data_IF_923186668572
#
_entry.id   IF_923186668572
#
_cell.length_a   1.000
_cell.length_b   1.000
_cell.length_c   1.000
_cell.angle_alpha   90.00
_cell.angle_beta   90.00
_cell.angle_gamma   90.00
#
_symmetry.space_group_name_H-M   'P 1'
#
loop_
_entity.id
_entity.type
_entity.pdbx_description
1 polymer ?
#
# COMPACT_ATOMS: atom_id res chain seq x y z
N UNK A 1 -12.01 -2.29 -24.79
CA UNK A 1 -11.40 -2.35 -23.24
C UNK A 1 -10.39 -1.86 -23.53
N UNK A 2 -9.17 -1.88 -24.00
CA UNK A 2 -7.39 -1.29 -23.56
C UNK A 2 -7.74 -0.13 -23.82
N UNK A 3 -8.24 0.69 -24.77
CA UNK A 3 -8.68 2.40 -25.18
C UNK A 3 -9.07 3.04 -24.00
N UNK A 4 -10.44 2.34 -23.10
CA UNK A 4 -11.40 3.19 -21.85
C UNK A 4 -10.12 2.89 -21.20
N UNK A 5 -9.42 1.74 -20.60
CA UNK A 5 -8.37 2.21 -19.60
C UNK A 5 -7.63 2.71 -19.59
N UNK A 6 -6.61 2.82 -20.67
CA UNK A 6 -5.59 4.16 -20.75
C UNK A 6 -6.13 5.72 -20.80
N UNK A 7 -7.67 5.60 -21.02
CA UNK A 7 -8.53 7.17 -20.84
C UNK A 7 -8.85 7.10 -19.49
N UNK A 8 -9.02 6.44 -19.25
CA UNK A 8 -9.71 6.30 -17.39
C UNK A 8 -7.78 6.38 -16.32
N UNK A 9 -6.47 6.10 -16.90
CA UNK A 9 -5.78 6.41 -16.49
C UNK A 9 -5.22 7.48 -16.43
N UNK A 10 -5.10 7.84 -17.48
CA UNK A 10 -4.36 9.53 -17.99
C UNK A 10 -5.62 10.25 -16.87
N UNK A 11 -6.85 10.35 -17.24
CA UNK A 11 -7.67 10.95 -16.07
C UNK A 11 -7.55 11.08 -14.42
N UNK A 12 -6.87 9.78 -13.98
CA UNK A 12 -6.67 9.92 -12.83
C UNK A 12 -4.79 10.14 -12.39
N UNK A 13 -4.27 10.79 -13.78
CA UNK A 13 -3.07 11.01 -13.37
C UNK A 13 -2.81 12.24 -12.69
N UNK A 14 -2.82 12.84 -11.59
CA UNK A 14 -2.68 13.78 -10.78
C UNK A 14 -1.50 14.07 -10.36
N UNK A 15 -0.94 15.38 -10.19
CA UNK A 15 0.40 16.06 -9.69
C UNK A 15 0.47 16.09 -8.42
N UNK A 16 -0.93 15.71 -7.24
CA UNK A 16 -0.70 15.59 -6.31
C UNK A 16 -0.11 13.48 -6.01
N UNK A 17 -0.18 13.08 -6.49
CA UNK A 17 0.12 11.57 -6.70
C UNK A 17 1.74 11.51 -7.25
N UNK A 18 2.58 11.85 -6.07
CA UNK A 18 4.08 11.88 -6.44
C UNK A 18 4.73 10.50 -5.54
N UNK A 19 6.08 10.06 -5.91
CA UNK A 19 6.58 9.11 -5.83
C UNK A 19 7.00 8.88 -4.06
N UNK A 20 7.29 10.47 -3.86
CA UNK A 20 7.81 11.04 -2.82
C UNK A 20 6.66 10.21 -1.70
N UNK A 21 5.39 11.04 -2.19
CA UNK A 21 4.34 10.60 -1.05
C UNK A 21 3.94 9.19 -0.34
N UNK A 22 3.85 8.53 -1.95
CA UNK A 22 3.52 7.16 -2.14
C UNK A 22 4.39 6.10 -1.41
N UNK A 23 5.85 6.77 -1.06
CA UNK A 23 6.87 6.37 -0.55
C UNK A 23 6.61 6.72 1.09
N UNK A 24 6.15 7.94 1.57
CA UNK A 24 6.07 8.46 3.28
C UNK A 24 4.93 7.84 3.26
N UNK A 25 3.68 7.64 2.71
CA UNK A 25 2.75 7.18 3.19
C UNK A 25 2.75 5.78 3.66
N UNK A 26 3.56 4.88 2.71
CA UNK A 26 3.98 3.58 3.02
C UNK A 26 4.29 3.05 4.11
N UNK A 27 5.56 3.83 4.18
CA UNK A 27 6.28 3.88 5.65
C UNK A 27 5.63 4.20 6.78
N UNK A 28 4.70 5.43 7.08
CA UNK A 28 4.05 5.58 8.02
C UNK A 28 2.85 4.32 8.62
N UNK A 29 1.98 3.97 6.87
CA UNK A 29 1.04 3.05 7.21
C UNK A 29 1.79 1.50 7.73
N UNK A 30 3.58 0.76 7.40
CA UNK A 30 4.11 -0.13 7.77
C UNK A 30 4.65 -0.08 9.01
N UNK A 31 4.77 1.54 9.32
CA UNK A 31 5.46 1.51 10.87
C UNK A 31 3.62 1.09 12.08
N UNK A 32 2.84 1.90 11.81
CA UNK A 32 1.40 1.60 12.45
C UNK A 32 1.30 0.38 11.99
N UNK A 33 1.19 -0.68 11.33
CA UNK A 33 1.25 -2.03 11.29
C UNK A 33 1.51 -2.77 12.30
N UNK A 34 3.10 -2.20 12.17
CA UNK A 34 3.82 -2.84 13.43
C UNK A 34 4.09 -2.67 14.73
N UNK A 35 3.65 -1.38 15.08
CA UNK A 35 3.00 -1.01 16.10
C UNK A 35 1.92 -1.73 16.64
N UNK A 36 0.79 -1.27 15.71
CA UNK A 36 -0.26 -2.86 15.96
C UNK A 36 -0.32 -3.94 16.52
N UNK A 37 0.78 -4.55 15.26
CA UNK A 37 1.01 -5.96 15.66
C UNK A 37 1.93 -6.15 16.89
N UNK A 38 2.90 -5.80 17.71
CA UNK A 38 3.84 -5.47 18.61
C UNK A 38 3.12 -5.29 19.83
N UNK A 39 1.55 -4.24 19.82
CA UNK A 39 0.89 -4.03 21.25
C UNK A 39 -0.23 -5.12 20.65
N UNK A 40 -0.47 -5.99 19.62
CA UNK A 40 -2.05 -6.43 19.93
C UNK A 40 -1.40 -8.16 20.52
N UNK A 41 0.15 -8.54 19.89
CA UNK A 41 0.90 -9.46 20.28
C UNK A 41 0.78 -9.45 22.09
N UNK A 42 1.40 -8.26 22.58
CA UNK A 42 1.44 -8.11 23.72
C UNK A 42 -0.11 -8.17 24.94
N UNK A 43 -0.94 -7.58 23.75
CA UNK A 43 -2.22 -7.57 24.71
C UNK A 43 -3.01 -9.55 24.60
N UNK A 44 -2.59 -9.83 23.94
CA UNK A 44 -3.11 -11.63 23.58
C UNK A 44 -2.47 -12.00 24.57
N UNK A 45 -0.88 -11.76 24.53
CA UNK A 45 -0.17 -13.05 25.57
C UNK A 45 -0.43 -12.33 27.11
N UNK A 46 -1.12 -11.58 27.01
CA UNK A 46 -1.15 -10.95 28.50
C UNK A 46 -2.64 -11.73 29.11
N UNK A 47 -3.42 -11.90 28.21
CA UNK A 47 -4.75 -12.82 28.13
C UNK A 47 -4.39 -14.04 28.10
N UNK A 48 -3.97 -14.79 27.14
CA UNK A 48 -3.56 -16.27 26.83
C UNK A 48 -1.71 -16.27 26.82
N UNK A 49 -1.34 -15.90 27.98
CA UNK A 49 0.15 -16.92 27.99
C UNK A 49 0.67 -18.08 27.64
N UNK A 50 1.68 -18.25 26.94
CA UNK A 50 2.36 -19.72 27.11
C UNK A 50 2.92 -20.32 28.72
N UNK A 51 2.78 -21.03 28.93
CA UNK A 51 3.19 -21.98 29.96
C UNK A 51 4.51 -21.64 30.65
N UNK A 52 5.51 -20.92 29.84
CA UNK A 52 6.65 -20.15 30.61
C UNK A 52 6.77 -18.59 30.24
N UNK A 53 5.60 -18.00 29.89
CA UNK A 53 5.64 -16.50 29.88
C UNK A 53 5.02 -16.18 30.65
N UNK A 54 5.73 -14.75 31.52
CA UNK A 54 5.38 -14.20 32.60
C UNK A 54 5.25 -12.46 32.18
N UNK A 55 3.92 -12.21 32.30
CA UNK A 55 4.03 -10.77 32.18
C UNK A 55 3.39 -9.98 33.25
N UNK A 56 3.67 -8.57 33.44
CA UNK A 56 3.94 -7.72 34.58
C UNK A 56 2.20 -6.97 34.45
N UNK A 57 0.97 -7.59 35.03
CA UNK A 57 0.16 -6.98 35.17
C UNK A 57 -0.17 -5.86 35.74
N UNK A 58 0.99 -5.02 36.66
CA UNK A 58 0.88 -3.67 37.69
C UNK A 58 1.81 -3.44 36.90
N UNK A 59 2.10 -1.75 37.22
CA UNK A 59 1.11 -1.02 37.01
C UNK A 59 -0.16 -1.08 36.22
N UNK A 60 -1.79 -0.86 36.09
CA UNK A 60 -2.43 -1.32 35.03
C UNK A 60 -2.21 0.05 34.03
N UNK A 61 -1.85 1.34 33.97
CA UNK A 61 -1.53 2.28 33.38
C UNK A 61 -0.36 1.42 32.11
N UNK A 62 0.45 0.58 32.18
CA UNK A 62 0.73 -0.13 31.03
C UNK A 62 0.16 -0.91 30.49
N UNK A 63 -0.90 -1.58 30.95
CA UNK A 63 -1.85 -2.03 29.60
C UNK A 63 -3.01 -1.08 29.31
N UNK A 64 -3.07 0.07 29.86
CA UNK A 64 -3.66 1.75 29.17
C UNK A 64 -3.24 1.94 28.00
N UNK A 65 -1.91 2.16 28.22
CA UNK A 65 -1.04 2.55 27.13
C UNK A 65 -0.78 2.24 26.07
N UNK A 66 -0.47 0.69 25.92
CA UNK A 66 -0.36 -0.03 25.05
C UNK A 66 -1.54 -0.54 24.12
N UNK A 67 -2.60 -0.50 25.11
CA UNK A 67 -3.95 -0.46 24.82
C UNK A 67 -4.54 0.87 23.93
N UNK A 68 -4.04 1.86 24.02
CA UNK A 68 -4.16 3.55 23.51
C UNK A 68 -3.75 3.26 22.51
N UNK A 69 -2.55 2.95 22.35
CA UNK A 69 -1.48 3.36 21.25
C UNK A 69 -2.25 2.63 20.48
N UNK A 70 -2.42 1.07 20.00
CA UNK A 70 -2.68 0.08 19.53
C UNK A 70 -3.91 0.83 19.30
N UNK A 71 -4.79 1.23 19.74
CA UNK A 71 -6.33 1.61 18.87
C UNK A 71 -6.01 2.94 18.34
N UNK A 72 -4.94 3.62 18.98
CA UNK A 72 -4.63 5.09 18.06
C UNK A 72 -4.35 4.73 16.60
N UNK A 73 -3.07 3.76 17.00
CA UNK A 73 -2.67 3.61 15.23
C UNK A 73 -3.21 2.78 14.76
N UNK A 74 -3.70 2.03 15.34
CA UNK A 74 -5.45 1.10 14.13
C UNK A 74 -6.35 2.19 13.39
N UNK A 75 -6.74 3.29 14.29
CA UNK A 75 -7.55 4.36 13.52
C UNK A 75 -6.60 5.10 12.69
N UNK A 76 -5.24 5.51 13.34
CA UNK A 76 -4.42 5.97 11.76
C UNK A 76 -4.34 5.54 10.84
N UNK A 77 -4.38 4.09 10.79
CA UNK A 77 -4.23 3.08 9.52
C UNK A 77 -5.52 3.29 8.70
N UNK A 78 -6.35 4.04 8.82
CA UNK A 78 -7.91 4.37 8.30
C UNK A 78 -7.30 5.11 7.34
N UNK A 79 -7.30 6.75 7.42
CA UNK A 79 -6.82 7.40 6.54
C UNK A 79 -5.33 7.25 5.95
N UNK A 80 -4.33 6.10 6.13
CA UNK A 80 -3.64 6.04 5.71
C UNK A 80 -3.26 4.98 4.48
N UNK A 81 -4.45 4.21 4.37
CA UNK A 81 -5.21 2.99 3.70
C UNK A 81 -5.81 3.49 2.53
N UNK A 82 -6.55 4.43 2.81
CA UNK A 82 -7.35 5.44 1.84
C UNK A 82 -6.15 5.91 1.21
N UNK A 83 -5.88 6.85 1.89
CA UNK A 83 -4.80 7.47 0.75
C UNK A 83 -3.45 6.89 0.20
N UNK A 84 -3.04 5.43 0.64
CA UNK A 84 -2.28 4.30 0.20
C UNK A 84 -3.29 3.71 -1.32
N UNK A 85 -4.48 3.51 -1.33
CA UNK A 85 -5.19 2.97 -2.28
C UNK A 85 -5.26 3.95 -3.07
N UNK A 86 -5.82 5.46 -2.43
CA UNK A 86 -6.17 6.82 -4.02
C UNK A 86 -4.80 6.68 -4.63
N UNK A 87 -3.09 6.36 -3.68
CA UNK A 87 -2.61 7.48 -4.97
C UNK A 87 -2.11 5.67 -5.77
N UNK A 88 -2.63 4.12 -5.29
CA UNK A 88 -2.09 3.31 -5.92
C UNK A 88 -3.25 3.01 -6.98
N UNK A 89 -4.85 3.77 -7.00
CA UNK A 89 -5.76 3.48 -7.88
C UNK A 89 -5.23 3.07 -9.40
N UNK A 90 -3.99 4.13 -9.84
CA UNK A 90 -4.22 4.06 -11.42
C UNK A 90 -3.60 2.88 -11.74
N UNK A 91 -2.42 2.66 -10.96
CA UNK A 91 -1.79 1.18 -11.24
C UNK A 91 -2.89 -0.28 -11.20
N UNK A 92 -3.95 -0.24 -10.57
CA UNK A 92 -4.80 -1.23 -10.80
C UNK A 92 -5.94 -1.43 -12.28
N UNK A 93 -5.57 -0.40 -12.48
CA UNK A 93 -6.22 -0.22 -14.35
C UNK A 93 -5.22 -0.25 -15.15
N UNK A 94 -3.72 -1.10 -14.79
CA UNK A 94 -2.50 -1.18 -15.60
C UNK A 94 -3.12 -2.55 -16.91
N UNK A 95 -3.22 -2.46 -18.20
CA UNK A 95 -3.51 -3.55 -19.18
C UNK A 95 -2.07 -3.58 -20.07
N UNK A 96 -2.45 -4.91 -20.15
CA UNK A 96 -2.88 -6.35 -19.72
C UNK A 96 -2.75 -6.31 -18.37
N UNK A 97 -3.69 -6.80 -17.22
CA UNK A 97 -3.60 -6.69 -16.34
C UNK A 97 -2.74 -8.02 -15.87
N UNK A 98 -2.83 -9.30 -16.44
CA UNK A 98 -1.88 -10.25 -15.95
C UNK A 98 -1.22 -10.57 -17.80
N UNK A 99 0.28 -10.53 -17.23
CA UNK A 99 1.18 -10.80 -18.05
C UNK A 99 1.53 -12.45 -18.28
N UNK A 100 1.72 -12.97 -16.82
CA UNK A 100 2.32 -14.15 -17.20
C UNK A 100 2.11 -14.59 -15.67
N UNK A 101 2.34 -15.96 -15.15
CA UNK A 101 2.50 -16.71 -13.77
C UNK A 101 3.11 -15.66 -13.10
N UNK A 102 4.06 -14.97 -12.93
CA UNK A 102 4.99 -14.14 -11.90
C UNK A 102 3.71 -12.79 -12.06
N UNK A 103 3.49 -12.03 -13.20
CA UNK A 103 2.49 -10.97 -12.93
C UNK A 103 1.24 -11.12 -11.79
N UNK A 104 0.70 -12.90 -12.46
CA UNK A 104 -0.20 -13.28 -11.42
C UNK A 104 -0.14 -13.31 -9.90
N UNK A 105 1.26 -13.79 -9.65
CA UNK A 105 0.99 -14.22 -8.60
C UNK A 105 1.68 -12.56 -7.70
N UNK A 106 1.93 -11.75 -8.32
CA UNK A 106 2.48 -10.77 -7.86
C UNK A 106 1.16 -9.80 -7.56
N UNK A 107 0.11 -9.71 -8.23
CA UNK A 107 -1.36 -9.14 -8.44
C UNK A 107 -1.95 -9.94 -7.00
N UNK A 108 -1.99 -11.32 -7.25
CA UNK A 108 -2.72 -12.18 -5.88
C UNK A 108 -1.70 -11.73 -4.98
N UNK A 109 -0.78 -11.85 -4.70
CA UNK A 109 0.28 -11.28 -3.10
C UNK A 109 -0.98 -9.90 -2.80
N UNK A 110 -0.89 -9.01 -3.53
CA UNK A 110 -1.17 -7.48 -3.52
C UNK A 110 -2.80 -7.45 -2.96
N UNK A 111 -3.42 -8.21 -3.25
CA UNK A 111 -5.11 -8.64 -3.30
C UNK A 111 -5.11 -9.12 -1.73
N UNK A 112 -4.28 -10.19 -1.37
CA UNK A 112 -4.53 -10.55 -0.18
C UNK A 112 -4.32 -9.69 0.83
N UNK A 113 -3.14 -8.74 0.47
CA UNK A 113 -2.53 -7.91 1.66
C UNK A 113 -3.54 -6.85 1.72
N UNK A 114 -3.98 -6.16 0.66
CA UNK A 114 -4.89 -5.08 0.68
C UNK A 114 -6.20 -5.73 1.09
N UNK A 115 -6.85 -6.63 0.83
CA UNK A 115 -8.33 -7.30 1.22
C UNK A 115 -7.70 -8.02 3.19
N UNK A 116 -6.92 -8.21 3.39
CA UNK A 116 -6.14 -8.59 4.81
C UNK A 116 -6.00 -7.33 5.51
N UNK A 117 -5.30 -6.41 5.07
CA UNK A 117 -5.77 -5.01 5.61
C UNK A 117 -6.57 -4.09 5.61
N UNK A 118 -7.75 -4.58 4.82
CA UNK A 118 -9.11 -3.30 5.10
C UNK A 118 -9.79 -4.62 5.98
N UNK A 119 -9.76 -5.42 6.03
CA UNK A 119 -10.87 -5.78 7.05
C UNK A 119 -10.53 -6.30 8.16
N UNK A 120 -8.81 -6.58 8.53
CA UNK A 120 -8.21 -6.23 10.18
C UNK A 120 -8.37 -4.85 10.74
N UNK A 121 -8.32 -3.59 10.15
CA UNK A 121 -8.59 -2.60 10.62
C UNK A 121 -10.23 -2.12 10.49
N UNK A 122 -11.04 -2.61 9.54
CA UNK A 122 -12.68 -2.19 9.96
C UNK A 122 -12.89 -3.42 10.89
N UNK A 123 -12.86 -4.27 11.04
CA UNK A 123 -13.05 -5.11 12.19
C UNK A 123 -12.59 -4.53 13.37
N UNK A 124 -11.13 -4.20 13.49
CA UNK A 124 -10.69 -3.58 15.03
C UNK A 124 -11.44 -2.58 15.41
N UNK A 125 -11.46 -1.47 13.92
CA UNK A 125 -12.33 -0.41 14.31
C UNK A 125 -13.81 -0.51 14.88
N UNK A 126 -14.43 -1.42 14.55
CA UNK A 126 -15.77 -1.62 14.65
C UNK A 126 -16.00 -2.42 16.43
N UNK A 127 -14.77 -3.28 16.20
CA UNK A 127 -14.83 -3.37 17.43
C UNK A 127 -14.16 -2.49 18.72
N UNK A 128 -13.68 -1.01 18.77
CA UNK A 128 -13.65 -0.19 19.42
C UNK A 128 -15.04 0.50 19.55
N UNK A 129 -16.51 0.66 18.66
CA UNK A 129 -17.35 0.74 18.74
C UNK A 129 -18.65 0.00 18.80
N UNK A 130 -17.97 -1.06 20.37
CA UNK A 130 -18.49 -2.87 20.44
C UNK A 130 -19.76 -3.17 19.16
N UNK A 131 -19.28 -2.69 18.22
CA UNK A 131 -20.64 -3.27 16.93
C UNK A 131 -19.77 -4.47 16.29
N UNK A 132 -20.16 -5.79 16.82
CA UNK A 132 -19.31 -7.16 16.06
C UNK A 132 -20.33 -7.40 14.91
N UNK A 133 -20.88 -7.43 13.90
CA UNK A 133 -21.65 -7.88 13.17
C UNK A 133 -21.14 -9.08 12.46
N UNK A 134 -20.23 -9.76 12.84
CA UNK A 134 -19.33 -11.13 12.12
C UNK A 134 -20.16 -12.12 13.05
N UNK A 135 -19.82 -13.38 12.42
CA UNK A 135 -20.32 -14.70 12.97
C UNK A 135 -19.24 -15.34 13.57
N UNK A 136 -18.30 -14.61 13.70
CA UNK A 136 -17.11 -15.37 14.46
C UNK A 136 -16.08 -14.60 15.38
N UNK A 137 -15.54 -15.33 15.93
CA UNK A 137 -14.78 -14.58 17.20
C UNK A 137 -13.75 -14.03 17.20
N UNK A 138 -14.34 -12.05 17.56
CA UNK A 138 -13.22 -11.02 17.39
C UNK A 138 -11.90 -11.66 17.44
N UNK A 139 -11.76 -11.66 18.75
CA UNK A 139 -10.15 -12.16 19.19
C UNK A 139 -9.20 -13.22 18.66
N UNK A 140 -9.93 -14.13 17.96
CA UNK A 140 -9.12 -15.49 17.25
C UNK A 140 -9.25 -14.94 16.18
N UNK A 141 -9.98 -14.34 15.31
CA UNK A 141 -10.13 -14.06 14.11
C UNK A 141 -8.97 -12.77 13.77
N UNK A 142 -9.32 -11.99 14.36
CA UNK A 142 -8.04 -10.36 14.94
C UNK A 142 -6.78 -10.73 14.62
N UNK A 143 -6.68 -11.92 15.64
CA UNK A 143 -4.89 -12.22 15.86
C UNK A 143 -4.72 -12.78 14.63
N UNK A 144 -5.41 -14.00 14.34
CA UNK A 144 -4.83 -14.85 13.12
C UNK A 144 -4.53 -14.13 11.97
N UNK A 145 -5.14 -12.58 11.75
CA UNK A 145 -5.51 -11.96 10.42
C UNK A 145 -3.94 -11.38 10.66
N UNK A 146 -3.86 -10.19 11.44
CA UNK A 146 -2.54 -9.49 12.29
C UNK A 146 -1.21 -10.33 10.98
N UNK A 147 -1.34 -11.42 11.92
CA UNK A 147 0.04 -12.47 10.82
C UNK A 147 -0.13 -12.39 8.93
N UNK A 148 -1.59 -12.85 8.65
CA UNK A 148 -1.58 -12.52 7.35
C UNK A 148 -1.17 -11.03 6.81
N UNK A 149 -1.64 -10.48 7.37
CA UNK A 149 -1.14 -9.39 7.38
C UNK A 149 0.28 -8.38 7.06
N UNK A 150 0.82 -9.22 8.44
CA UNK A 150 2.47 -8.81 8.83
C UNK A 150 3.22 -9.77 7.88
N UNK A 151 3.02 -10.78 7.24
CA UNK A 151 2.98 -12.46 6.49
C UNK A 151 3.29 -11.58 5.36
N UNK A 152 2.07 -11.29 4.69
CA UNK A 152 1.83 -10.57 3.16
C UNK A 152 2.55 -9.02 2.54
N UNK A 153 3.04 -8.27 4.56
CA UNK A 153 3.00 -7.19 4.18
C UNK A 153 4.85 -7.42 4.06
N UNK A 154 5.66 -8.52 4.67
CA UNK A 154 7.08 -8.94 4.66
C UNK A 154 7.06 -9.48 2.40
N UNK A 155 6.02 -10.17 2.67
CA UNK A 155 5.98 -10.95 1.09
C UNK A 155 5.84 -9.58 0.14
N UNK A 156 5.23 -8.18 -0.14
CA UNK A 156 5.24 -7.60 -0.78
C UNK A 156 6.39 -6.64 -0.94
N UNK A 157 7.16 -6.26 0.26
CA UNK A 157 8.42 -5.49 0.56
C UNK A 157 9.72 -6.34 -0.44
N UNK A 158 9.34 -7.58 0.03
CA UNK A 158 10.49 -8.44 -0.46
C UNK A 158 10.36 -8.68 -2.02
N UNK A 159 9.18 -8.53 -2.79
CA UNK A 159 8.96 -8.96 -4.04
C UNK A 159 9.68 -7.39 -4.51
N UNK A 160 9.25 -5.99 -3.81
CA UNK A 160 9.51 -4.60 -4.75
C UNK A 160 11.14 -4.29 -4.15
N UNK A 161 11.89 -5.25 -3.35
CA UNK A 161 13.28 -4.89 -2.81
C UNK A 161 14.70 -4.47 -3.97
N UNK A 162 14.23 -5.46 -5.06
CA UNK A 162 15.00 -5.64 -6.00
C UNK A 162 14.84 -4.23 -6.75
N UNK A 163 13.68 -3.98 -7.21
CA UNK A 163 13.52 -3.00 -7.90
C UNK A 163 13.86 -1.11 -7.41
N UNK A 164 13.76 -1.17 -5.81
CA UNK A 164 14.04 -0.41 -4.96
C UNK A 164 15.76 -0.36 -4.95
N UNK A 165 16.44 -1.36 -4.32
CA UNK A 165 18.32 -1.31 -4.33
C UNK A 165 18.43 -1.01 -5.53
N UNK A 166 17.88 -1.47 -7.17
CA UNK A 166 18.75 -0.69 -8.28
C UNK A 166 17.97 0.84 -8.16
N UNK A 167 16.86 1.26 -8.55
CA UNK A 167 16.65 2.42 -8.17
C UNK A 167 17.81 3.38 -7.40
N UNK A 168 18.23 2.62 -5.92
CA UNK A 168 19.04 3.45 -4.77
C UNK A 168 20.38 3.39 -5.42
N UNK A 169 20.73 2.64 -6.74
CA UNK A 169 22.11 2.80 -6.89
C UNK A 169 22.63 3.17 -8.30
N UNK A 170 21.38 3.23 -8.68
CA UNK A 170 21.17 4.03 -9.61
C UNK A 170 21.37 5.95 -9.66
N UNK A 171 21.05 6.34 -7.86
CA UNK A 171 21.74 7.27 -8.09
C UNK A 171 20.80 8.98 -8.50
N UNK A 172 19.34 8.37 -8.33
CA UNK A 172 18.27 9.51 -8.60
C UNK A 172 17.44 9.90 -8.14
N UNK A 173 17.19 11.19 -6.82
CA UNK A 173 15.99 11.43 -6.24
C UNK A 173 15.14 11.88 -7.10
N UNK A 174 14.09 11.04 -7.56
CA UNK A 174 13.40 11.73 -8.93
C UNK A 174 12.11 11.72 -7.90
N UNK A 175 11.47 13.28 -8.54
CA UNK A 175 10.44 13.53 -7.98
C UNK A 175 9.21 13.96 -9.34
N UNK A 176 9.57 12.45 -9.86
CA UNK A 176 8.71 11.88 -10.96
C UNK A 176 7.51 11.52 -10.55
N UNK A 177 6.06 11.86 -11.66
CA UNK A 177 4.69 11.37 -11.45
C UNK A 177 4.81 9.70 -10.99
N UNK A 178 4.14 9.39 -10.36
CA UNK A 178 4.08 7.78 -10.18
C UNK A 178 3.50 6.92 -11.46
N UNK A 179 2.64 7.78 -12.19
CA UNK A 179 2.25 7.40 -13.68
C UNK A 179 3.00 8.01 -14.91
N UNK A 180 4.15 7.04 -15.24
CA UNK A 180 5.26 7.44 -16.32
C UNK A 180 4.24 7.10 -17.44
N UNK A 181 3.41 7.43 -18.41
CA UNK A 181 2.53 7.30 -19.63
C UNK A 181 4.02 8.03 -20.55
N UNK A 182 4.94 7.08 -21.01
CA UNK A 182 5.82 7.11 -22.05
C UNK A 182 4.50 6.56 -23.23
N UNK A 183 6.09 7.37 -24.38
CA UNK A 183 6.92 7.80 -25.08
C UNK A 183 6.72 9.52 -25.53
N UNK A 184 8.14 10.12 -25.41
CA UNK A 184 8.76 10.93 -26.04
C UNK A 184 9.35 10.83 -27.42
N UNK A 185 8.05 10.08 -28.04
CA UNK A 185 8.08 9.84 -29.35
C UNK A 185 7.09 10.63 -30.46
N UNK A 186 6.33 11.74 -30.08
CA UNK A 186 5.59 12.53 -31.04
C UNK A 186 6.54 13.87 -30.98
N UNK A 187 7.21 13.90 -30.41
CA UNK A 187 7.79 15.49 -30.93
C UNK A 187 9.33 15.44 -31.86
N UNK A 188 9.39 14.03 -32.23
CA UNK A 188 10.80 13.91 -33.38
C UNK A 188 9.85 14.30 -34.73
N UNK A 189 8.49 13.89 -34.69
CA UNK A 189 8.17 14.07 -36.48
C UNK A 189 7.66 15.44 -37.03
N UNK A 190 7.81 16.47 -36.01
CA UNK A 190 6.94 17.77 -36.09
C UNK A 190 8.06 19.02 -36.87
N UNK A 191 9.53 18.40 -36.97
CA UNK A 191 10.51 19.11 -37.32
C UNK A 191 11.02 18.79 -38.72
N UNK A 192 10.65 18.09 -39.53
CA UNK A 192 11.11 17.25 -41.13
C UNK A 192 10.30 17.95 -42.21
N UNK A 193 9.18 18.79 -41.73
CA UNK A 193 7.90 19.22 -42.86
C UNK A 193 8.29 20.59 -42.85
N UNK A 194 8.67 21.34 -42.55
CA UNK A 194 9.55 23.06 -42.57
C UNK A 194 10.68 23.48 -43.18
N UNK A 195 11.00 23.37 -44.39
CA UNK A 195 12.10 23.35 -45.21
C UNK A 195 12.64 22.80 -46.80
N UNK A 196 11.43 23.07 -47.35
CA UNK A 196 11.87 23.84 -48.85
C UNK A 196 11.41 24.78 -49.40
N UNK A 197 12.38 25.25 -49.78
CA UNK A 197 12.28 27.09 -50.64
C UNK A 197 12.03 26.91 -51.48
N UNK A 198 10.67 26.96 -52.13
CA UNK A 198 10.18 27.47 -53.65
C UNK A 198 11.06 28.20 -54.59
N UNK A 199 12.10 27.83 -55.43
CA UNK A 199 12.30 28.63 -56.46
C UNK A 199 11.65 29.64 -57.38
N UNK A 200 11.55 30.86 -57.51
CA UNK A 200 10.66 31.70 -58.52
C UNK A 200 10.96 31.34 -59.42
N UNK A 201 10.17 31.92 -60.92
CA UNK A 201 10.70 31.40 -62.04
C UNK A 201 10.86 32.63 -63.06
N UNK A 202 12.24 32.59 -63.84
CA UNK A 202 12.36 33.07 -65.18
C UNK A 202 12.30 32.23 -66.11
#
# INVERSE_FOLDING_TARGET
MRTLMHEARRRLASPARTTRLAVVIGRLLGLAFLVCFATGLYSHFLQDPLPWMRFPTAPVSLYRVTQGIHITAGIACVPLLLAKLWIVFPELLTYPPVTGVVSFLERASIAVFVGASLLEVTMGLLNTFQWVPFPFYFRQTHFALAFVVIGSLAIHIGVKLPAIVGHWRRGQADESPIVEDAPAADAADADVTAGAPARAPR
#
